data_IF_832976430949
#
_entry.id   IF_832976430949
#
_cell.length_a   1.000
_cell.length_b   1.000
_cell.length_c   1.000
_cell.angle_alpha   90.00
_cell.angle_beta   90.00
_cell.angle_gamma   90.00
#
_symmetry.space_group_name_H-M   'P 1'
#
loop_
_entity.id
_entity.type
_entity.pdbx_description
1 polymer ?
#
# COMPACT_ATOMS: atom_id res chain seq x y z
N UNK A 1 3.26 -6.41 -8.00
CA UNK A 1 2.72 -7.35 -8.49
C UNK A 1 3.41 -8.56 -7.76
N UNK A 2 4.78 -8.75 -7.21
CA UNK A 2 5.31 -10.00 -6.77
C UNK A 2 3.84 -10.50 -5.41
N UNK A 3 3.33 -9.06 -4.86
CA UNK A 3 2.77 -9.70 -3.74
C UNK A 3 1.54 -10.16 -4.13
N UNK A 4 0.99 -10.30 -5.16
CA UNK A 4 -0.41 -10.81 -5.61
C UNK A 4 -0.07 -12.36 -6.09
N UNK A 5 1.14 -12.79 -7.05
CA UNK A 5 1.44 -13.52 -7.43
C UNK A 5 1.77 -14.64 -6.52
N UNK A 6 2.69 -14.34 -5.38
CA UNK A 6 3.13 -15.21 -4.40
C UNK A 6 2.58 -14.38 -3.05
N UNK A 7 1.36 -14.88 -2.47
CA UNK A 7 1.22 -14.44 -0.87
C UNK A 7 1.84 -15.37 -0.36
N UNK A 8 1.96 -14.29 0.75
CA UNK A 8 3.10 -14.92 2.13
C UNK A 8 1.89 -15.02 3.28
N UNK A 9 1.95 -16.35 3.41
CA UNK A 9 0.90 -16.96 4.73
C UNK A 9 1.70 -16.21 6.23
N UNK A 10 2.86 -15.69 6.36
CA UNK A 10 3.28 -15.05 7.25
C UNK A 10 2.92 -13.51 7.71
N UNK A 11 2.61 -12.85 6.80
CA UNK A 11 1.79 -11.60 6.98
C UNK A 11 0.40 -11.19 6.52
N UNK A 12 -0.05 -11.37 8.06
CA UNK A 12 -1.33 -10.99 8.10
C UNK A 12 -2.01 -9.80 7.26
N UNK A 13 -3.12 -10.15 6.69
CA UNK A 13 -3.20 -9.07 5.08
C UNK A 13 -3.14 -7.58 5.69
N UNK A 14 -2.07 -6.88 4.93
CA UNK A 14 -3.13 -5.55 5.00
C UNK A 14 -2.77 -5.25 3.40
N UNK A 15 -4.04 -5.55 2.89
CA UNK A 15 -4.45 -5.46 1.57
C UNK A 15 -4.18 -3.76 1.25
N UNK A 16 -4.79 -2.95 2.29
CA UNK A 16 -4.43 -1.50 1.94
C UNK A 16 -3.10 -1.12 1.74
N UNK A 17 -2.34 -1.45 2.61
CA UNK A 17 -0.66 -1.24 2.31
C UNK A 17 -0.36 -1.55 1.21
N UNK A 18 -0.57 -2.43 1.16
CA UNK A 18 0.29 -3.22 -0.65
C UNK A 18 -0.60 -2.04 -1.61
N UNK A 19 -1.80 -2.00 -1.38
CA UNK A 19 -1.89 -0.34 -2.35
C UNK A 19 -1.53 0.97 -2.67
N UNK A 20 -1.38 1.34 -1.37
CA UNK A 20 -0.61 2.66 -1.13
C UNK A 20 0.39 2.19 -1.88
N UNK A 21 1.69 1.23 -1.28
CA UNK A 21 2.84 1.33 -1.76
C UNK A 21 3.03 1.10 -3.46
N UNK A 22 1.71 0.21 -3.97
CA UNK A 22 1.48 0.16 -5.73
C UNK A 22 1.03 2.12 -6.23
N UNK A 23 0.54 2.31 -5.63
CA UNK A 23 -0.04 3.88 -6.31
C UNK A 23 1.71 4.67 -6.18
N UNK A 24 1.85 4.71 -4.83
CA UNK A 24 3.33 5.78 -4.62
C UNK A 24 4.73 4.88 -5.83
N UNK A 25 4.70 3.95 -6.03
CA UNK A 25 5.63 3.30 -6.84
C UNK A 25 5.78 3.58 -8.62
N UNK A 26 4.27 3.39 -8.87
CA UNK A 26 3.69 4.01 -10.09
C UNK A 26 3.66 5.23 -10.08
N UNK A 27 3.00 6.55 -9.44
CA UNK A 27 3.86 8.20 -9.24
C UNK A 27 5.13 7.96 -9.46
N UNK A 28 5.84 7.30 -8.71
CA UNK A 28 7.30 7.90 -8.79
C UNK A 28 7.70 7.45 -10.02
N UNK A 29 7.46 6.64 -10.96
CA UNK A 29 7.94 6.08 -11.89
C UNK A 29 7.25 7.22 -13.22
N UNK A 30 5.77 7.19 -13.11
CA UNK A 30 5.60 8.32 -14.08
C UNK A 30 6.41 9.89 -13.67
N UNK A 31 6.69 10.24 -12.78
CA UNK A 31 7.48 11.54 -12.46
C UNK A 31 9.13 11.02 -12.96
N UNK A 32 9.37 10.59 -12.30
CA UNK A 32 11.05 10.09 -12.41
C UNK A 32 11.59 9.63 -14.05
N UNK A 33 10.47 9.05 -14.45
CA UNK A 33 11.43 8.19 -15.78
C UNK A 33 11.30 9.78 -16.96
N UNK A 34 10.23 10.70 -17.46
CA UNK A 34 10.89 11.51 -18.62
C UNK A 34 11.63 12.78 -18.04
N UNK A 35 11.88 13.39 -16.32
CA UNK A 35 13.19 13.63 -15.88
C UNK A 35 14.09 13.23 -16.11
N UNK A 36 14.34 12.03 -15.82
CA UNK A 36 15.15 11.14 -16.19
C UNK A 36 16.27 11.04 -17.41
N UNK A 37 14.63 10.65 -18.59
CA UNK A 37 15.10 10.96 -19.95
C UNK A 37 15.70 12.17 -20.45
N UNK A 38 15.39 13.30 -19.78
CA UNK A 38 15.50 14.43 -20.34
C UNK A 38 16.43 14.54 -19.96
N UNK A 39 17.38 14.70 -18.64
CA UNK A 39 18.36 15.11 -17.77
C UNK A 39 19.39 14.11 -18.71
N UNK A 40 19.43 13.26 -18.75
CA UNK A 40 20.34 12.01 -20.11
C UNK A 40 20.42 12.37 -21.27
N UNK A 41 19.44 12.89 -21.86
CA UNK A 41 19.32 13.60 -23.33
C UNK A 41 20.25 15.12 -23.07
N UNK A 42 19.64 16.10 -22.40
CA UNK A 42 20.88 17.44 -22.07
C UNK A 42 22.47 16.73 -21.98
N UNK A 43 22.51 16.38 -21.45
CA UNK A 43 23.64 15.50 -20.91
C UNK A 43 24.73 15.23 -21.93
N UNK A 44 24.05 14.14 -22.82
CA UNK A 44 24.60 13.55 -23.96
C UNK A 44 24.49 14.92 -25.00
N UNK A 45 23.89 15.71 -25.39
CA UNK A 45 23.85 16.85 -26.18
C UNK A 45 24.85 17.66 -26.14
N UNK A 46 25.00 17.75 -24.36
CA UNK A 46 25.99 18.49 -24.13
C UNK A 46 27.78 17.93 -24.49
N UNK A 47 28.09 16.74 -24.36
CA UNK A 47 29.33 15.63 -24.38
C UNK A 47 29.57 15.75 -25.90
N UNK A 48 28.29 15.36 -26.60
CA UNK A 48 28.33 16.16 -28.76
C UNK A 48 28.92 16.89 -28.43
N UNK A 49 28.24 18.02 -28.96
CA UNK A 49 28.19 19.59 -28.85
C UNK A 49 30.25 19.68 -28.04
N UNK A 50 30.77 19.21 -27.69
CA UNK A 50 31.93 19.46 -26.58
C UNK A 50 32.18 20.98 -25.98
N UNK A 51 30.40 20.99 -25.47
CA UNK A 51 30.14 22.04 -24.23
C UNK A 51 30.86 21.48 -22.57
N UNK A 52 30.64 20.35 -22.30
CA UNK A 52 30.83 19.54 -21.63
C UNK A 52 32.45 18.52 -21.75
N UNK A 53 33.29 18.70 -21.14
CA UNK A 53 34.54 18.08 -21.09
C UNK A 53 34.03 16.51 -20.65
N UNK A 54 34.50 15.41 -21.21
CA UNK A 54 34.18 14.01 -21.16
C UNK A 54 34.81 13.75 -20.02
N UNK A 55 35.79 14.14 -19.35
CA UNK A 55 36.62 13.82 -18.50
C UNK A 55 36.76 14.94 -17.26
N UNK A 56 35.58 16.08 -17.72
CA UNK A 56 34.79 17.04 -15.84
C UNK A 56 35.41 15.84 -14.44
N UNK A 57 35.95 16.82 -13.67
CA UNK A 57 36.27 15.97 -12.63
C UNK A 57 34.80 15.50 -11.77
N UNK A 58 33.90 16.78 -11.49
CA UNK A 58 32.39 16.47 -11.46
C UNK A 58 31.60 15.27 -12.15
N UNK A 59 31.83 15.15 -13.09
CA UNK A 59 30.91 13.66 -13.66
C UNK A 59 31.40 12.81 -13.19
N UNK A 60 33.05 12.50 -13.23
CA UNK A 60 33.77 11.37 -12.42
C UNK A 60 33.00 11.49 -10.81
N UNK A 61 32.90 12.26 -10.50
CA UNK A 61 32.64 12.25 -8.92
C UNK A 61 30.88 11.94 -8.40
N UNK A 62 30.71 12.08 -9.81
CA UNK A 62 28.99 11.89 -9.95
C UNK A 62 28.76 10.43 -10.03
N UNK A 63 29.71 9.83 -10.92
CA UNK A 63 29.54 8.00 -11.49
C UNK A 63 29.92 7.59 -9.94
N UNK A 64 31.29 8.02 -9.55
CA UNK A 64 31.41 7.03 -8.36
C UNK A 64 30.55 7.43 -6.79
N UNK A 65 29.94 8.37 -7.11
CA UNK A 65 28.95 8.21 -5.96
C UNK A 65 27.71 7.55 -6.28
N UNK A 66 27.18 7.89 -7.46
CA UNK A 66 25.71 6.69 -7.73
C UNK A 66 26.74 5.45 -7.64
N UNK A 67 28.15 4.91 -8.15
CA UNK A 67 28.26 3.40 -7.94
C UNK A 67 28.50 3.01 -6.53
N UNK A 68 28.93 4.10 -5.58
CA UNK A 68 28.53 3.76 -3.92
C UNK A 68 27.47 3.48 -3.78
N UNK A 69 26.39 4.82 -4.12
CA UNK A 69 25.18 4.54 -3.52
C UNK A 69 24.68 2.87 -3.73
N UNK A 70 24.76 2.40 -5.33
CA UNK A 70 24.36 0.92 -5.61
C UNK A 70 25.04 0.29 -4.98
N UNK A 71 26.27 -0.17 -5.04
CA UNK A 71 27.16 -0.54 -3.87
C UNK A 71 26.60 -1.29 -2.93
N UNK A 72 26.25 -0.17 -1.92
CA UNK A 72 25.44 -0.24 -0.77
C UNK A 72 23.99 -0.58 -0.14
N UNK A 73 23.73 -0.12 -1.55
CA UNK A 73 21.81 -1.28 -1.64
C UNK A 73 22.31 -2.56 -2.08
N UNK A 74 23.07 -2.91 -3.25
CA UNK A 74 23.27 -3.98 -3.09
C UNK A 74 23.69 -4.90 -1.71
N UNK A 75 24.31 -4.59 -1.02
CA UNK A 75 25.10 -4.65 0.39
C UNK A 75 23.72 -5.37 1.60
N UNK A 76 22.93 -4.13 1.40
CA UNK A 76 21.98 -3.91 2.48
C UNK A 76 20.90 -5.01 2.05
N UNK A 77 20.98 -5.53 1.01
CA UNK A 77 19.68 -6.20 0.38
C UNK A 77 20.58 -7.68 0.40
N UNK A 78 21.57 -8.16 0.50
CA UNK A 78 22.09 -9.09 0.08
C UNK A 78 22.38 -9.44 2.13
N UNK A 79 22.68 -8.58 2.91
CA UNK A 79 22.67 -8.16 4.50
C UNK A 79 21.23 -8.76 4.76
N UNK A 80 20.39 -8.18 4.66
CA UNK A 80 18.83 -8.13 4.62
C UNK A 80 18.46 -10.12 4.22
N UNK A 81 18.75 -10.54 3.13
CA UNK A 81 18.63 -11.54 2.99
C UNK A 81 19.25 -12.97 3.91
N UNK A 82 20.64 -12.58 3.76
CA UNK A 82 21.32 -13.59 5.24
C UNK A 82 20.76 -13.47 6.32
N UNK A 83 19.62 -12.46 6.75
CA UNK A 83 19.32 -12.04 8.05
C UNK A 83 18.42 -12.91 8.20
N UNK A 84 17.12 -12.89 7.25
CA UNK A 84 15.82 -13.55 6.74
C UNK A 84 16.19 -14.92 7.22
N UNK A 85 17.25 -15.31 6.38
CA UNK A 85 17.44 -16.69 6.09
C UNK A 85 17.69 -17.47 7.66
N UNK A 86 18.66 -16.68 8.23
CA UNK A 86 19.03 -17.28 9.63
C UNK A 86 17.77 -17.29 10.51
N UNK A 87 17.05 -16.18 10.53
CA UNK A 87 16.05 -16.44 11.39
C UNK A 87 14.52 -17.02 10.84
N UNK A 88 14.70 -17.22 9.73
CA UNK A 88 13.72 -18.93 9.31
C UNK A 88 12.50 -18.41 8.51
N UNK A 89 12.22 -17.23 8.64
CA UNK A 89 11.41 -16.01 7.77
C UNK A 89 11.70 -15.58 6.57
N UNK A 90 12.44 -16.87 5.61
CA UNK A 90 12.49 -16.48 3.73
C UNK A 90 11.35 -17.31 3.44
N UNK A 91 11.09 -16.28 2.97
CA UNK A 91 9.40 -16.25 2.18
C UNK A 91 9.76 -16.16 0.76
N UNK A 92 9.26 -16.75 0.11
CA UNK A 92 9.64 -16.96 -1.95
C UNK A 92 9.25 -15.25 -1.87
N UNK A 93 8.11 -14.89 -1.47
CA UNK A 93 7.89 -13.19 -1.88
C UNK A 93 8.86 -12.22 -1.72
N UNK A 94 9.64 -12.78 -0.05
CA UNK A 94 11.13 -11.51 0.33
C UNK A 94 12.06 -12.03 -0.79
N UNK A 95 12.33 -13.08 -0.81
CA UNK A 95 13.42 -13.39 -1.99
C UNK A 95 13.14 -13.39 -3.49
N UNK A 96 12.02 -13.23 -4.53
CA UNK A 96 11.58 -12.30 -5.10
C UNK A 96 11.76 -10.94 -5.10
N UNK A 97 11.35 -10.58 -4.25
CA UNK A 97 11.86 -8.48 -3.74
C UNK A 97 13.45 -8.38 -4.10
N UNK A 98 14.10 -9.53 -3.77
CA UNK A 98 15.56 -8.97 -3.43
C UNK A 98 16.20 -9.27 -4.19
N UNK A 99 15.58 -10.68 -4.82
CA UNK A 99 16.35 -10.87 -6.39
C UNK A 99 16.41 -9.11 -7.48
N UNK A 100 14.69 -9.19 -7.22
CA UNK A 100 14.52 -7.74 -8.18
C UNK A 100 15.33 -6.36 -7.77
N UNK A 101 15.42 -6.19 -6.67
CA UNK A 101 16.28 -4.86 -6.04
C UNK A 101 17.41 -5.19 -6.51
N UNK A 102 17.73 -6.28 -6.29
CA UNK A 102 19.31 -6.56 -6.29
C UNK A 102 19.75 -6.35 -8.15
N UNK A 103 18.97 -7.15 -8.72
CA UNK A 103 19.14 -6.94 -10.24
C UNK A 103 19.06 -5.50 -10.88
N UNK A 104 18.08 -4.61 -10.36
CA UNK A 104 17.83 -3.24 -10.97
C UNK A 104 19.37 -2.63 -10.49
N UNK A 105 19.87 -2.74 -9.01
CA UNK A 105 21.08 -2.38 -8.43
C UNK A 105 22.49 -2.62 -9.35
N UNK A 106 22.08 -3.63 -9.52
CA UNK A 106 23.57 -4.66 -10.29
C UNK A 106 23.41 -3.99 -11.91
N UNK A 107 22.15 -3.62 -12.57
CA UNK A 107 22.03 -3.17 -14.13
C UNK A 107 22.23 -1.76 -14.01
N UNK A 108 22.27 -1.29 -12.86
CA UNK A 108 22.72 0.11 -13.19
C UNK A 108 24.42 0.11 -12.75
N UNK A 109 24.58 -0.11 -11.76
CA UNK A 109 26.13 -0.58 -11.27
C UNK A 109 26.86 -0.52 -12.48
N UNK A 110 26.37 -1.49 -13.38
CA UNK A 110 27.57 -2.13 -14.41
C UNK A 110 26.99 -1.36 -15.89
N UNK A 111 26.01 -0.03 -15.81
CA UNK A 111 25.87 0.89 -16.40
C UNK A 111 26.42 1.85 -16.21
N UNK A 112 26.94 2.48 -15.26
CA UNK A 112 28.12 3.37 -14.95
C UNK A 112 29.02 2.94 -14.73
N UNK A 113 29.21 1.90 -14.64
CA UNK A 113 30.76 1.20 -14.88
C UNK A 113 31.53 1.44 -16.07
N UNK A 114 30.53 0.85 -17.00
CA UNK A 114 30.45 1.14 -18.12
C UNK A 114 31.02 2.28 -18.69
N UNK A 115 29.82 3.21 -18.42
CA UNK A 115 29.96 4.54 -19.34
C UNK A 115 31.07 5.46 -18.23
N UNK A 116 32.07 4.85 -17.22
CA UNK A 116 33.02 5.45 -16.79
C UNK A 116 33.90 5.07 -18.12
N UNK A 117 34.43 4.00 -18.03
CA UNK A 117 35.23 3.82 -19.19
C UNK A 117 34.94 3.59 -20.65
N UNK A 118 34.07 4.63 -21.28
CA UNK A 118 33.59 4.57 -22.56
C UNK A 118 34.12 6.24 -23.15
N UNK A 119 34.47 6.19 -24.10
CA UNK A 119 34.46 6.99 -24.92
C UNK A 119 33.73 8.18 -26.02
N UNK A 120 32.94 8.83 -25.63
CA UNK A 120 31.79 9.23 -26.11
C UNK A 120 32.09 9.71 -27.30
N UNK A 121 33.13 10.24 -27.98
CA UNK A 121 33.47 10.09 -29.43
C UNK A 121 33.26 9.08 -30.42
N UNK A 122 33.30 7.93 -30.09
CA UNK A 122 33.46 6.78 -31.00
C UNK A 122 32.19 6.30 -31.35
N UNK A 123 31.46 6.26 -32.66
CA UNK A 123 30.84 5.74 -33.73
C UNK A 123 30.12 4.08 -32.41
N UNK A 124 30.81 2.80 -32.54
CA UNK A 124 30.40 2.45 -31.70
C UNK A 124 29.97 2.17 -29.78
N UNK A 125 30.14 3.20 -29.75
CA UNK A 125 30.01 4.16 -28.09
C UNK A 125 28.18 4.18 -28.23
N UNK A 126 27.88 4.65 -29.38
CA UNK A 126 26.33 5.35 -29.79
C UNK A 126 25.40 4.21 -30.21
N UNK A 127 25.68 3.25 -30.51
CA UNK A 127 24.55 1.77 -30.75
C UNK A 127 24.66 1.50 -29.32
N UNK A 128 26.09 0.92 -28.40
CA UNK A 128 25.88 0.59 -27.57
C UNK A 128 24.96 1.01 -26.29
N UNK A 129 25.11 2.27 -26.48
CA UNK A 129 23.77 3.43 -25.59
C UNK A 129 22.46 3.13 -26.11
N UNK A 130 22.14 3.03 -27.47
CA UNK A 130 20.68 2.70 -27.67
C UNK A 130 20.53 1.24 -27.38
N UNK A 131 21.47 0.14 -27.77
CA UNK A 131 21.00 -1.30 -27.84
C UNK A 131 20.47 -1.22 -26.00
N UNK A 132 21.41 -0.78 -25.15
CA UNK A 132 20.54 -0.38 -23.54
C UNK A 132 19.50 0.16 -23.29
N UNK A 133 19.70 1.30 -23.62
CA UNK A 133 18.21 2.40 -23.51
C UNK A 133 17.23 1.75 -23.68
N UNK A 134 16.30 0.90 -24.93
CA UNK A 134 15.92 0.85 -25.52
C UNK A 134 14.95 -0.83 -24.28
N UNK A 135 16.05 -1.62 -24.43
CA UNK A 135 15.25 -2.48 -23.72
C UNK A 135 14.80 -1.92 -21.69
N UNK A 136 15.41 -1.03 -21.57
CA UNK A 136 14.97 -0.43 -20.16
C UNK A 136 13.75 0.05 -20.18
N UNK A 137 13.78 0.63 -21.46
CA UNK A 137 12.72 2.07 -21.74
C UNK A 137 11.13 0.73 -21.68
N UNK A 138 11.28 -0.36 -22.53
CA UNK A 138 9.99 -1.20 -22.97
C UNK A 138 9.88 -1.63 -21.54
N UNK A 139 11.10 -1.87 -20.48
CA UNK A 139 10.86 -2.98 -19.15
C UNK A 139 9.92 -1.50 -18.04
N UNK A 140 10.08 -0.27 -18.34
CA UNK A 140 9.68 1.00 -17.55
C UNK A 140 8.11 0.76 -18.03
N UNK A 141 7.98 0.89 -19.64
CA UNK A 141 6.69 0.94 -20.39
C UNK A 141 5.45 0.07 -19.61
N UNK A 142 6.50 -1.62 -19.61
CA UNK A 142 5.66 -2.68 -19.52
C UNK A 142 4.89 -2.83 -17.93
N UNK A 143 6.00 -2.36 -16.94
CA UNK A 143 5.87 -1.84 -15.45
C UNK A 143 4.98 -0.99 -15.51
N UNK A 144 4.27 -0.01 -16.10
CA UNK A 144 3.51 1.25 -15.54
C UNK A 144 2.39 0.73 -16.16
N UNK A 145 2.37 0.49 -17.86
CA UNK A 145 1.07 -0.37 -18.03
C UNK A 145 0.30 -1.30 -17.46
N UNK A 146 1.32 -2.41 -16.60
CA UNK A 146 0.94 -3.68 -15.86
C UNK A 146 0.31 -3.24 -14.65
N UNK A 147 1.25 -1.98 -13.86
CA UNK A 147 0.54 -1.43 -12.62
C UNK A 147 -0.42 -0.85 -12.31
N UNK A 148 -0.75 -0.43 -13.43
CA UNK A 148 -2.27 1.04 -13.73
C UNK A 148 -3.24 0.00 -14.18
N UNK A 149 -3.08 -1.77 -14.81
CA UNK A 149 -3.89 -2.78 -14.86
C UNK A 149 -4.68 -3.42 -13.53
N UNK A 150 -3.56 -3.44 -12.47
CA UNK A 150 -3.61 -3.88 -11.35
C UNK A 150 -4.01 -3.02 -10.30
N UNK A 151 -3.79 -1.92 -10.53
CA UNK A 151 -4.10 -0.95 -9.29
C UNK A 151 -5.64 -0.55 -9.71
N UNK A 152 -6.43 -0.43 -8.68
CA UNK A 152 -7.30 0.35 -8.07
C UNK A 152 -7.78 1.70 -8.69
N UNK A 153 -9.36 1.63 -9.51
CA UNK A 153 -9.56 2.87 -10.05
C UNK A 153 -9.68 3.51 -8.80
N UNK A 154 -9.73 5.38 -9.20
CA UNK A 154 -9.57 6.42 -8.13
C UNK A 154 -11.07 6.56 -7.97
N UNK A 155 -11.85 6.04 -8.47
CA UNK A 155 -13.47 6.10 -8.23
C UNK A 155 -13.61 4.56 -6.93
N UNK A 156 -12.89 3.63 -7.31
CA UNK A 156 -13.09 2.70 -6.11
C UNK A 156 -12.23 2.81 -5.38
N UNK A 157 -10.85 3.65 -4.94
CA UNK A 157 -10.25 3.73 -3.97
C UNK A 157 -11.24 5.01 -3.13
N UNK A 158 -11.90 5.99 -3.56
CA UNK A 158 -12.90 7.03 -2.85
C UNK A 158 -13.82 5.95 -2.57
N UNK A 159 -14.69 5.36 -2.89
CA UNK A 159 -15.91 4.23 -2.47
C UNK A 159 -15.35 3.67 -1.59
N UNK A 160 -14.07 3.09 -1.65
CA UNK A 160 -13.50 2.08 -0.16
C UNK A 160 -13.13 2.82 1.06
N UNK A 161 -12.47 3.87 0.81
CA UNK A 161 -12.36 5.18 1.44
C UNK A 161 -13.86 5.80 2.32
N UNK A 162 -15.06 6.10 1.65
CA UNK A 162 -16.13 5.85 2.37
C UNK A 162 -16.52 4.76 3.31
N UNK A 163 -16.37 3.77 3.02
CA UNK A 163 -16.72 2.68 3.49
C UNK A 163 -15.77 2.26 4.99
N UNK A 164 -14.80 2.21 4.79
CA UNK A 164 -13.78 2.69 5.91
C UNK A 164 -13.80 3.21 7.09
N UNK A 165 -14.29 4.93 6.55
CA UNK A 165 -14.67 5.80 7.51
C UNK A 165 -16.14 5.28 7.83
N UNK A 166 -17.44 4.52 7.41
CA UNK A 166 -18.58 3.80 7.62
C UNK A 166 -18.06 2.55 8.66
N UNK A 167 -16.94 2.47 8.76
CA UNK A 167 -16.84 0.85 9.33
C UNK A 167 -16.61 1.53 10.84
N UNK A 168 -15.55 2.65 10.70
CA UNK A 168 -14.71 3.24 12.11
C UNK A 168 -16.54 3.79 13.44
N UNK A 169 -17.21 4.50 11.83
CA UNK A 169 -18.56 5.11 13.09
C UNK A 169 -19.22 3.62 13.34
N UNK A 170 -19.24 2.89 12.76
CA UNK A 170 -20.02 1.69 13.18
C UNK A 170 -19.31 0.42 14.53
N UNK A 171 -17.52 0.98 14.45
CA UNK A 171 -17.40 0.97 15.72
C UNK A 171 -17.57 1.87 16.71
N UNK A 172 -17.63 2.98 16.39
CA UNK A 172 -18.04 3.93 17.54
C UNK A 172 -19.26 3.87 18.02
N UNK A 173 -20.29 3.52 17.47
CA UNK A 173 -21.77 3.53 17.84
C UNK A 173 -21.42 2.14 18.64
N UNK A 174 -21.30 1.02 18.16
CA UNK A 174 -20.95 -0.26 18.82
C UNK A 174 -19.99 0.24 20.40
N UNK A 175 -19.68 0.86 20.18
CA UNK A 175 -18.43 1.27 21.77
C UNK A 175 -19.72 1.87 22.42
N UNK A 176 -20.17 3.01 21.71
CA UNK A 176 -21.27 3.69 22.72
C UNK A 176 -22.33 2.85 23.07
N UNK A 177 -23.02 2.26 22.39
CA UNK A 177 -23.83 1.05 22.15
C UNK A 177 -24.06 0.61 23.84
N UNK A 178 -22.46 -0.11 23.49
CA UNK A 178 -21.96 -0.83 25.00
C UNK A 178 -21.68 -0.30 26.25
N UNK A 179 -21.15 1.07 26.52
CA UNK A 179 -21.32 1.68 27.21
C UNK A 179 -22.60 2.22 27.80
N UNK A 180 -23.73 2.38 27.15
CA UNK A 180 -25.09 2.46 27.38
C UNK A 180 -25.72 1.51 28.08
N UNK A 181 -25.46 0.27 27.24
CA UNK A 181 -26.27 -1.26 27.58
C UNK A 181 -25.79 -1.51 29.45
N UNK A 182 -24.21 -0.82 28.95
CA UNK A 182 -23.40 -1.46 30.65
C UNK A 182 -24.30 -0.76 31.78
N UNK A 183 -24.28 0.39 31.37
CA UNK A 183 -25.29 1.49 32.34
C UNK A 183 -26.89 1.32 32.58
N UNK A 184 -27.46 1.09 31.47
CA UNK A 184 -28.72 1.24 31.41
C UNK A 184 -29.81 -0.29 31.85
N UNK A 185 -28.57 -1.41 31.36
CA UNK A 185 -28.91 -2.57 31.20
C UNK A 185 -30.40 -3.01 29.89
N UNK A 186 -30.33 -1.91 29.29
CA UNK A 186 -31.19 -2.12 27.86
C UNK A 186 -30.55 -1.13 26.99
N UNK A 187 -30.90 -1.52 25.43
CA UNK A 187 -30.32 -0.91 24.29
C UNK A 187 -31.14 0.71 24.04
N UNK A 188 -30.50 1.80 23.98
CA UNK A 188 -30.97 2.79 22.96
C UNK A 188 -32.49 2.61 22.50
N UNK A 189 -33.76 3.29 22.57
CA UNK A 189 -34.30 3.02 21.64
C UNK A 189 -34.06 3.86 20.18
N UNK A 190 -33.49 4.80 19.98
CA UNK A 190 -32.29 5.92 19.00
C UNK A 190 -31.05 6.16 19.32
N UNK A 191 -30.41 6.18 18.19
CA UNK A 191 -28.72 6.48 18.12
C UNK A 191 -28.71 7.93 18.97
N UNK A 192 -29.89 8.55 18.42
CA UNK A 192 -29.50 10.20 18.81
C UNK A 192 -29.18 9.88 20.63
N UNK A 193 -29.68 9.23 21.59
CA UNK A 193 -29.71 8.70 22.57
C UNK A 193 -28.25 8.75 23.29
N UNK A 194 -27.32 8.29 22.50
CA UNK A 194 -25.98 8.38 22.75
C UNK A 194 -25.02 9.82 22.29
N UNK A 195 -25.94 10.83 21.75
CA UNK A 195 -25.13 12.29 21.61
C UNK A 195 -25.11 13.07 23.18
N UNK A 196 -26.34 13.08 24.01
CA UNK A 196 -26.28 13.22 24.94
C UNK A 196 -25.50 13.07 25.92
N UNK A 197 -25.52 14.00 26.91
CA UNK A 197 -24.76 13.50 28.45
C UNK A 197 -25.25 12.56 28.89
N UNK A 198 -24.35 11.05 29.76
CA UNK A 198 -23.14 11.12 29.32
C UNK A 198 -22.30 10.61 28.52
N UNK A 199 -22.90 10.51 27.70
CA UNK A 199 -22.35 9.43 26.07
C UNK A 199 -21.71 10.55 25.34
N UNK A 200 -22.03 11.34 25.20
CA UNK A 200 -21.20 12.76 24.17
C UNK A 200 -21.17 11.98 23.01
N UNK A 201 -21.09 10.94 22.13
CA UNK A 201 -21.07 10.75 20.98
C UNK A 201 -21.57 11.66 19.68
N UNK A 202 -19.97 12.02 18.57
CA UNK A 202 -20.80 12.92 18.22
C UNK A 202 -21.82 12.65 16.74
N UNK A 203 -22.82 13.63 16.89
CA UNK A 203 -23.77 13.41 15.98
C UNK A 203 -23.57 13.01 14.35
N UNK A 204 -21.70 13.73 13.92
CA UNK A 204 -21.40 13.70 12.31
C UNK A 204 -21.06 11.88 12.44
N UNK A 205 -21.47 11.14 13.66
CA UNK A 205 -20.62 9.35 13.85
C UNK A 205 -22.38 8.85 12.87
N UNK A 206 -23.37 9.19 13.52
CA UNK A 206 -24.80 8.68 13.17
C UNK A 206 -24.81 8.78 11.56
N UNK A 207 -24.00 9.34 10.64
CA UNK A 207 -24.16 9.56 9.20
C UNK A 207 -23.59 8.39 8.64
N UNK A 208 -23.51 8.54 7.13
CA UNK A 208 -22.40 8.12 6.39
C UNK A 208 -21.51 9.21 5.53
N UNK A 209 -20.76 8.80 5.06
CA UNK A 209 -20.13 10.16 4.41
C UNK A 209 -20.64 11.28 3.89
N UNK A 210 -21.97 10.41 2.84
CA UNK A 210 -22.95 11.22 1.94
C UNK A 210 -23.83 11.96 2.96
N UNK A 211 -24.35 11.80 4.34
CA UNK A 211 -24.70 12.61 4.88
C UNK A 211 -26.00 11.93 5.16
N UNK A 212 -26.47 10.44 4.77
CA UNK A 212 -27.43 9.98 4.86
C UNK A 212 -27.34 9.39 6.21
N UNK A 213 -28.40 9.19 7.34
CA UNK A 213 -28.31 8.29 8.25
C UNK A 213 -28.48 6.79 8.44
N UNK A 214 -27.49 6.30 9.66
CA UNK A 214 -27.31 4.70 9.96
C UNK A 214 -28.91 4.43 10.36
N UNK A 215 -29.33 3.59 9.95
CA UNK A 215 -30.18 2.74 10.28
C UNK A 215 -30.25 1.98 11.59
N UNK A 216 -30.59 2.40 12.30
CA UNK A 216 -30.48 1.34 13.70
C UNK A 216 -31.53 0.64 13.98
N UNK A 217 -31.78 -0.38 14.18
CA UNK A 217 -32.86 -1.27 15.26
C UNK A 217 -32.36 -2.41 15.96
N UNK A 218 -33.48 -2.68 17.29
CA UNK A 218 -33.58 -3.56 18.40
C UNK A 218 -34.17 -4.36 17.87
N UNK A 219 -33.17 -5.39 17.65
CA UNK A 219 -33.76 -6.90 17.70
C UNK A 219 -34.33 -7.99 19.13
N UNK A 220 -33.49 -6.87 20.28
CA UNK A 220 -33.45 -7.70 21.59
C UNK A 220 -32.89 -7.34 22.60
N UNK A 221 -32.85 -7.80 23.93
CA UNK A 221 -32.79 -7.10 24.98
C UNK A 221 -31.52 -6.59 24.66
N UNK A 222 -30.28 -7.36 23.82
CA UNK A 222 -28.65 -7.25 23.84
C UNK A 222 -28.84 -7.27 22.69
N UNK A 223 -29.53 -7.35 21.42
CA UNK A 223 -29.19 -7.46 20.38
C UNK A 223 -29.74 -6.68 19.00
N UNK A 224 -28.57 -5.60 18.29
CA UNK A 224 -29.35 -5.17 17.28
C UNK A 224 -28.80 -5.13 15.74
N UNK A 225 -29.06 -4.33 15.13
CA UNK A 225 -28.58 -4.26 13.96
C UNK A 225 -28.12 -2.63 13.32
N UNK A 226 -27.44 -2.34 12.43
CA UNK A 226 -26.95 -1.21 12.15
C UNK A 226 -27.00 -1.65 10.49
N UNK A 227 -27.32 -0.72 9.48
CA UNK A 227 -27.72 -0.71 8.31
C UNK A 227 -27.39 0.46 8.22
N UNK A 228 -27.06 0.44 6.61
CA UNK A 228 -26.36 1.46 5.76
C UNK A 228 -25.59 0.95 4.10
N UNK A 229 -25.64 1.95 3.42
CA UNK A 229 -25.18 1.81 1.69
C UNK A 229 -23.81 1.70 1.86
N UNK A 230 -23.78 0.72 1.55
CA UNK A 230 -21.96 0.07 0.91
C UNK A 230 -21.32 0.14 -0.37
N UNK A 231 -20.52 0.93 -0.72
CA UNK A 231 -20.14 1.28 -2.20
C UNK A 231 -19.49 -0.01 -2.58
N UNK A 232 -18.56 -0.65 -1.50
CA UNK A 232 -17.84 -1.84 -1.87
C UNK A 232 -17.70 -3.09 -0.55
N UNK A 233 -17.45 -4.43 -0.91
CA UNK A 233 -17.04 -5.80 -0.64
C UNK A 233 -16.52 -5.54 0.06
N UNK A 234 -15.95 -5.81 1.33
CA UNK A 234 -14.76 -6.16 2.40
C UNK A 234 -14.50 -7.99 2.74
N UNK A 235 -15.60 -8.42 2.28
CA UNK A 235 -15.54 -10.17 1.82
C UNK A 235 -14.55 -10.28 1.49
N UNK A 236 -13.47 -11.39 1.91
CA UNK A 236 -12.68 -12.05 1.14
C UNK A 236 -13.04 -13.41 0.95
N UNK A 237 -13.04 -13.62 -0.56
CA UNK A 237 -13.54 -14.89 -1.01
C UNK A 237 -12.54 -16.30 -0.08
N UNK A 238 -13.18 -16.80 -0.10
CA UNK A 238 -12.55 -17.75 1.62
C UNK A 238 -11.66 -18.98 0.41
N UNK A 239 -10.14 -18.25 0.10
CA UNK A 239 -9.56 -19.60 -0.33
C UNK A 239 -8.36 -20.12 0.21
N UNK A 240 -9.06 -20.71 1.25
CA UNK A 240 -8.92 -21.58 2.55
C UNK A 240 -7.32 -21.00 3.62
N UNK A 241 -7.56 -19.84 3.33
CA UNK A 241 -6.15 -19.35 4.45
C UNK A 241 -7.11 -18.34 4.86
N UNK A 242 -6.88 -19.09 6.59
CA UNK A 242 -7.87 -18.59 8.05
C UNK A 242 -7.07 -17.24 8.06
N UNK A 243 -7.97 -16.15 7.47
CA UNK A 243 -7.61 -14.73 7.74
C UNK A 243 -7.91 -14.40 9.28
N UNK A 244 -6.61 -14.62 10.23
CA UNK A 244 -6.25 -13.66 11.78
C UNK A 244 -7.32 -12.52 12.04
N UNK A 245 -8.23 -12.26 12.23
CA UNK A 245 -8.60 -11.09 12.25
C UNK A 245 -10.03 -11.08 11.48
N UNK A 246 -11.37 -11.86 11.70
CA UNK A 246 -12.53 -11.46 11.23
C UNK A 246 -12.80 -9.99 10.92
N UNK A 247 -13.11 -9.43 10.09
CA UNK A 247 -13.49 -8.06 10.36
C UNK A 247 -14.68 -8.12 11.10
N UNK A 248 -14.94 -7.17 11.84
CA UNK A 248 -16.23 -7.29 12.83
C UNK A 248 -17.83 -7.02 11.91
N UNK A 249 -17.71 -5.95 10.86
CA UNK A 249 -18.33 -5.80 10.01
C UNK A 249 -18.31 -6.11 8.56
N UNK A 250 -17.90 -7.19 8.72
CA UNK A 250 -18.05 -8.17 6.63
C UNK A 250 -19.47 -7.44 5.94
N UNK A 251 -19.32 -6.90 5.48
CA UNK A 251 -20.20 -6.64 4.51
C UNK A 251 -20.43 -6.90 2.51
N UNK A 252 -21.10 -6.84 1.88
CA UNK A 252 -20.93 -6.73 0.67
C UNK A 252 -21.52 -5.37 0.48
N UNK A 253 -20.93 -5.03 -1.50
CA UNK A 253 -21.38 -3.77 -1.86
C UNK A 253 -23.03 -4.13 -1.77
N UNK A 254 -23.81 -2.81 -1.92
CA UNK A 254 -25.29 -2.50 -1.64
C UNK A 254 -25.66 -2.23 0.08
N UNK A 255 -27.02 -2.16 -0.22
CA UNK A 255 -27.61 -1.84 1.22
C UNK A 255 -27.60 -2.98 2.08
N UNK A 256 -27.06 -3.19 3.38
CA UNK A 256 -26.73 -4.29 4.17
C UNK A 256 -26.99 -3.87 5.98
N UNK A 257 -27.89 -4.56 6.29
CA UNK A 257 -28.20 -5.20 8.09
C UNK A 257 -26.73 -5.37 8.45
N UNK A 258 -26.09 -4.83 9.60
CA UNK A 258 -25.17 -6.05 10.08
C UNK A 258 -25.58 -6.37 11.43
N UNK A 259 -25.88 -7.52 11.63
CA UNK A 259 -26.06 -7.56 13.50
C UNK A 259 -25.01 -7.89 14.49
N UNK A 260 -25.70 -7.02 15.52
CA UNK A 260 -24.24 -7.46 16.80
C UNK A 260 -25.08 -7.91 17.81
N UNK A 261 -24.13 -8.51 18.56
CA UNK A 261 -24.69 -8.77 20.30
C UNK A 261 -23.60 -8.53 21.45
N UNK A 262 -24.47 -7.66 21.81
CA UNK A 262 -23.58 -6.84 23.21
C UNK A 262 -23.14 -7.85 24.41
N UNK A 263 -22.16 -8.13 24.81
CA UNK A 263 -22.13 -9.02 25.58
C UNK A 263 -22.02 -8.57 26.92
N UNK A 264 -22.62 -9.06 28.17
CA UNK A 264 -22.63 -8.62 29.63
C UNK A 264 -20.70 -9.42 29.66
N UNK A 265 -20.61 -8.35 30.38
CA UNK A 265 -19.18 -9.14 31.29
C UNK A 265 -19.61 -9.32 32.45
N UNK A 266 -19.90 -10.80 32.32
CA UNK A 266 -20.04 -11.77 33.24
C UNK A 266 -18.58 -10.96 34.43
N UNK A 267 -19.26 -10.67 35.74
CA UNK A 267 -18.68 -9.78 36.54
C UNK A 267 -17.84 -11.68 37.20
N UNK A 268 -16.58 -11.72 36.97
CA UNK A 268 -15.75 -12.80 37.30
C UNK A 268 -15.28 -12.47 38.66
N UNK A 269 -15.23 -12.83 39.87
CA UNK A 269 -14.96 -12.50 41.66
C UNK A 269 -13.38 -11.92 41.01
N UNK A 270 -12.59 -10.62 41.30
CA UNK A 270 -11.64 -10.45 41.41
C UNK A 270 -11.13 -10.60 42.79
N UNK A 271 -10.36 -11.99 42.55
CA UNK A 271 -9.73 -12.76 43.84
C UNK A 271 -8.50 -11.36 44.02
N UNK A 272 -8.60 -11.34 45.60
CA UNK A 272 -7.79 -10.56 45.94
C UNK A 272 -6.50 -11.19 45.95
#
# INVERSE_FOLDING_TARGET
LINKWLPDPLIGYTISYTAASLKFGLSALLVSTPLYFWAVSQINRGLVKKEISPQSDLRRWLIYFILLVTAIIMSGWLIALVYHYLDGELTGQFLAKSIVAIGIAATIFSFYRYDLHRNPQSPSDKYHLHSFAWPVAIIIVGLIVGGFAIAESPAEARNRRYDEKLIGNFYQIDSGLNVYYQANKHLPTTLAELTVSPYFLDPAVLKTSEGEAIDYRVLGDNQYELCALWHTSNIVPDNGVRTVGVEKWPHEAGYHCLKQVIWEESGGPVER
#
